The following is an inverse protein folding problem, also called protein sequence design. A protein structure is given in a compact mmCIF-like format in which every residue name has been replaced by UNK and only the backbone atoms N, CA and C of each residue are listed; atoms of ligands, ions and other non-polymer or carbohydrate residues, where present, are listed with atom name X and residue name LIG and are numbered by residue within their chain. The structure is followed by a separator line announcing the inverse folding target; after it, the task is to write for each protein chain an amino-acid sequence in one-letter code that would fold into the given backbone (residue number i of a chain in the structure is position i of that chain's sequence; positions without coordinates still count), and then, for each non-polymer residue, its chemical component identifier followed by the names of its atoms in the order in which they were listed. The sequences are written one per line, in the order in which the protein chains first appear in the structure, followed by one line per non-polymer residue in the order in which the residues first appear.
data_IF_810047221150
#
_entry.id   IF_810047221150
#
_cell.length_a   1.000
_cell.length_b   1.000
_cell.length_c   1.000
_cell.angle_alpha   90.00
_cell.angle_beta   90.00
_cell.angle_gamma   90.00
#
_symmetry.space_group_name_H-M   'P 1'
#
loop_
_entity.id
_entity.type
_entity.pdbx_description
1 polymer ?
#
# COMPACT_ATOMS: atom_id res chain seq x y z
N UNK A 1 -20.89 18.35 0.15
CA UNK A 1 -20.38 17.15 -0.63
C UNK A 1 -18.98 16.05 -0.47
N UNK A 2 -18.44 16.99 -0.39
CA UNK A 2 -16.69 16.78 -0.34
C UNK A 2 -16.38 15.59 0.16
N UNK A 3 -16.82 15.89 1.56
CA UNK A 3 -16.12 15.04 2.87
C UNK A 3 -17.20 13.85 2.52
N UNK A 4 -18.01 13.50 1.71
CA UNK A 4 -19.08 11.95 1.50
C UNK A 4 -17.61 11.13 0.84
N UNK A 5 -17.54 12.23 -0.27
CA UNK A 5 -16.80 11.19 -1.65
C UNK A 5 -15.25 10.96 -0.90
N UNK A 6 -14.86 11.64 -0.17
CA UNK A 6 -13.62 11.31 0.31
C UNK A 6 -13.45 10.56 1.10
N UNK A 7 -14.56 10.11 2.48
CA UNK A 7 -14.93 8.85 3.17
C UNK A 7 -15.39 7.75 2.46
N UNK A 8 -15.75 7.99 1.10
CA UNK A 8 -16.24 6.98 0.14
C UNK A 8 -15.25 6.68 -0.46
N UNK A 9 -14.28 7.09 -1.26
CA UNK A 9 -12.86 6.25 -1.11
C UNK A 9 -12.07 5.78 -0.27
N UNK A 10 -12.11 6.40 0.86
CA UNK A 10 -11.05 6.25 1.74
C UNK A 10 -11.96 4.49 1.97
N UNK A 11 -13.26 4.21 2.42
CA UNK A 11 -13.66 2.95 2.99
C UNK A 11 -13.58 2.20 1.71
N UNK A 12 -13.99 2.19 0.22
CA UNK A 12 -13.58 1.37 -1.02
C UNK A 12 -12.47 1.05 -0.93
N UNK A 13 -11.64 1.66 -0.47
CA UNK A 13 -10.16 1.62 -0.87
C UNK A 13 -9.16 0.44 0.61
N UNK A 14 -9.69 0.76 1.62
CA UNK A 14 -10.07 -0.02 3.06
C UNK A 14 -10.41 -1.55 2.52
N UNK A 15 -11.77 -1.50 2.00
CA UNK A 15 -12.47 -2.11 1.88
C UNK A 15 -11.49 -3.49 0.85
N UNK A 16 -10.97 -3.04 -0.32
CA UNK A 16 -10.41 -3.79 -1.63
C UNK A 16 -9.15 -3.70 -0.13
N UNK A 17 -8.33 -3.45 0.34
CA UNK A 17 -7.25 -3.74 0.62
C UNK A 17 -7.40 -5.20 1.88
N UNK A 18 -8.48 -5.06 2.42
CA UNK A 18 -8.89 -6.06 3.43
C UNK A 18 -9.60 -7.63 2.52
N UNK A 19 -9.97 -7.14 1.59
CA UNK A 19 -10.34 -7.78 0.47
C UNK A 19 -9.50 -8.74 0.15
N UNK A 20 -8.21 -7.96 -0.59
CA UNK A 20 -7.21 -8.59 -0.93
C UNK A 20 -6.05 -9.65 -0.20
N UNK A 21 -6.56 -9.16 1.21
CA UNK A 21 -5.91 -9.63 2.35
C UNK A 21 -6.49 -10.94 2.59
N UNK A 22 -7.87 -10.64 2.58
CA UNK A 22 -8.71 -12.57 3.23
C UNK A 22 -8.29 -13.20 2.03
N UNK A 23 -8.52 -12.97 1.40
CA UNK A 23 -8.25 -14.20 -0.66
C UNK A 23 -6.80 -14.62 -0.39
N UNK A 24 -5.48 -13.21 -0.03
CA UNK A 24 -4.28 -14.22 0.08
C UNK A 24 -4.18 -15.31 1.22
N UNK A 25 -4.81 -14.67 2.53
CA UNK A 25 -4.97 -15.76 3.69
C UNK A 25 -5.48 -17.27 3.08
N UNK A 26 -6.56 -17.03 2.45
CA UNK A 26 -7.07 -18.01 1.97
C UNK A 26 -6.82 -19.24 1.00
N UNK A 27 -6.21 -18.61 0.15
CA UNK A 27 -5.40 -19.29 -0.10
C UNK A 27 -4.23 -20.18 0.09
N UNK A 28 -3.01 -19.11 0.92
CA UNK A 28 -1.79 -19.92 1.33
C UNK A 28 -2.50 -20.36 2.35
N UNK A 29 -3.44 -20.67 3.57
CA UNK A 29 -4.24 -21.45 4.13
C UNK A 29 -4.05 -22.71 3.69
N UNK A 30 -5.17 -22.97 2.56
CA UNK A 30 -5.38 -23.76 2.35
C UNK A 30 -4.53 -24.78 1.18
N UNK A 31 -3.01 -24.36 0.36
CA UNK A 31 -2.14 -24.56 0.17
C UNK A 31 -1.52 -25.28 1.34
N UNK A 32 -1.08 -24.55 2.50
CA UNK A 32 -0.57 -25.13 3.71
C UNK A 32 -1.46 -26.71 3.98
N UNK A 33 -2.70 -26.58 4.55
CA UNK A 33 -3.12 -28.24 4.49
C UNK A 33 -2.85 -28.90 3.27
N UNK A 34 -3.45 -28.57 2.42
CA UNK A 34 -2.81 -29.60 1.48
C UNK A 34 -1.37 -30.45 1.69
N UNK A 35 -0.49 -29.71 1.76
CA UNK A 35 1.18 -29.99 1.79
C UNK A 35 0.54 -30.55 3.53
N UNK A 36 0.21 -30.05 4.48
CA UNK A 36 0.00 -30.98 5.56
C UNK A 36 -0.25 -32.26 5.28
N UNK A 37 -1.42 -32.22 4.98
CA UNK A 37 -1.89 -33.72 4.78
C UNK A 37 -1.41 -34.68 3.78
N UNK A 38 -0.40 -34.30 2.65
CA UNK A 38 0.62 -35.31 2.03
C UNK A 38 1.63 -35.55 2.33
N UNK A 39 1.96 -34.33 4.10
CA UNK A 39 3.36 -34.91 4.48
C UNK A 39 2.50 -35.83 5.75
N UNK A 40 1.36 -35.55 6.36
CA UNK A 40 0.63 -36.49 7.54
C UNK A 40 0.56 -38.24 6.35
N UNK A 41 0.17 -38.63 5.10
CA UNK A 41 0.07 -39.34 4.48
C UNK A 41 1.37 -40.06 4.46
N UNK A 42 2.65 -38.86 3.98
CA UNK A 42 4.07 -39.52 4.42
C UNK A 42 4.58 -40.13 5.82
N UNK A 43 4.40 -39.15 6.68
CA UNK A 43 4.63 -39.28 8.18
C UNK A 43 4.28 -40.02 9.35
N UNK A 44 2.68 -41.04 8.40
CA UNK A 44 2.12 -41.81 9.15
C UNK A 44 2.87 -43.13 9.53
N UNK A 45 4.07 -43.30 9.15
CA UNK A 45 5.43 -44.09 9.56
C UNK A 45 5.79 -43.64 10.22
N UNK A 46 6.09 -42.26 11.58
CA UNK A 46 6.70 -41.88 12.47
C UNK A 46 6.38 -40.53 13.06
N UNK A 47 5.39 -41.16 14.23
CA UNK A 47 5.34 -40.50 15.68
C UNK A 47 4.35 -39.33 15.41
N UNK A 48 3.05 -39.39 16.63
CA UNK A 48 2.02 -38.36 16.96
C UNK A 48 2.86 -37.66 18.07
N UNK A 49 3.21 -36.49 17.90
CA UNK A 49 2.55 -35.53 19.19
C UNK A 49 3.34 -34.28 18.99
N UNK A 50 1.90 -33.27 19.02
CA UNK A 50 2.04 -31.95 19.29
C UNK A 50 1.19 -31.28 18.82
N UNK A 51 -0.31 -31.48 18.55
CA UNK A 51 -1.12 -30.80 18.35
C UNK A 51 -1.73 -29.29 19.07
N UNK A 52 -1.17 -29.32 20.16
CA UNK A 52 -2.49 -27.83 20.79
C UNK A 52 -1.82 -26.31 20.59
N UNK A 53 -0.32 -26.17 20.43
CA UNK A 53 0.13 -24.69 19.90
C UNK A 53 0.30 -23.69 18.93
N UNK A 54 -0.55 -25.20 17.77
CA UNK A 54 -0.52 -24.32 16.46
C UNK A 54 -1.50 -23.38 15.87
N UNK A 55 -3.21 -23.56 16.47
CA UNK A 55 -4.15 -22.69 16.62
C UNK A 55 -3.73 -21.28 16.87
N UNK A 56 -3.55 -21.10 18.60
CA UNK A 56 -3.10 -19.46 18.98
C UNK A 56 -2.07 -19.14 18.52
N UNK A 57 -1.23 -20.16 17.56
CA UNK A 57 0.08 -18.89 17.08
C UNK A 57 -0.71 -18.22 15.63
N UNK A 58 -1.67 -19.24 14.65
CA UNK A 58 -2.06 -18.82 13.64
C UNK A 58 -2.81 -17.32 13.81
N UNK A 59 -3.79 -17.42 15.35
CA UNK A 59 -4.47 -16.07 15.42
C UNK A 59 -4.21 -14.55 14.89
N UNK A 60 -2.71 -14.32 15.58
CA UNK A 60 -1.60 -13.82 16.30
C UNK A 60 -0.89 -13.23 14.83
N UNK A 61 -0.85 -14.29 14.22
CA UNK A 61 0.03 -13.70 12.97
C UNK A 61 -0.67 -13.47 12.01
N UNK A 62 -2.38 -13.40 12.32
CA UNK A 62 -3.15 -13.22 11.48
C UNK A 62 -3.24 -11.48 11.64
N UNK A 63 -3.88 -11.36 12.95
CA UNK A 63 -4.13 -10.29 13.36
C UNK A 63 -3.12 -9.15 13.10
N UNK A 64 -1.52 -9.65 12.91
CA UNK A 64 -0.30 -8.51 12.73
C UNK A 64 -0.26 -8.57 11.32
N UNK A 65 -0.91 -9.89 10.09
CA UNK A 65 -0.56 -9.48 9.04
C UNK A 65 -1.95 -8.51 8.50
N UNK A 66 -3.17 -8.53 8.98
CA UNK A 66 -3.80 -7.55 8.90
C UNK A 66 -3.60 -5.88 8.99
N UNK A 67 -2.56 -5.87 9.89
CA UNK A 67 -2.23 -4.67 9.87
C UNK A 67 -0.87 -4.57 9.07
N UNK A 68 -0.07 -5.15 8.94
CA UNK A 68 1.13 -5.34 8.24
C UNK A 68 1.20 -4.39 7.06
N UNK A 69 1.97 -4.17 5.97
CA UNK A 69 1.97 -3.36 4.69
C UNK A 69 2.43 -4.33 3.28
N UNK A 70 1.84 -5.23 3.53
CA UNK A 70 1.88 -6.22 3.24
C UNK A 70 0.51 -6.84 2.45
N UNK A 71 -0.01 -7.53 0.70
CA UNK A 71 -1.18 -7.96 0.73
C UNK A 71 -0.65 -10.05 0.76
N UNK A 72 0.42 -10.15 0.61
CA UNK A 72 0.42 -11.62 0.48
C UNK A 72 0.74 -12.01 1.98
N UNK A 73 0.27 -13.32 2.59
CA UNK A 73 -0.07 -14.11 4.36
C UNK A 73 1.08 -14.83 3.61
N UNK A 74 2.08 -15.01 4.76
CA UNK A 74 3.32 -15.80 4.96
C UNK A 74 2.78 -16.06 6.84
N UNK A 75 3.55 -17.28 7.06
CA UNK A 75 3.26 -17.84 8.28
C UNK A 75 4.24 -17.17 9.36
N UNK A 76 5.61 -16.41 8.57
CA UNK A 76 6.28 -15.84 9.76
C UNK A 76 7.01 -14.92 8.54
N UNK A 77 7.01 -14.18 8.77
CA UNK A 77 7.75 -12.92 8.54
C UNK A 77 8.94 -12.39 9.35
N UNK A 78 10.12 -11.26 7.82
CA UNK A 78 11.48 -11.18 8.79
C UNK A 78 11.04 -10.05 9.61
N UNK A 79 11.48 -9.94 10.74
CA UNK A 79 11.17 -9.07 11.67
C UNK A 79 12.70 -8.74 12.10
N UNK A 80 12.25 -6.54 12.19
CA UNK A 80 13.78 -6.09 12.53
C UNK A 80 13.71 -6.46 14.11
N UNK A 81 15.27 -6.19 14.52
CA UNK A 81 15.89 -6.66 16.04
C UNK A 81 14.82 -4.83 17.00
N UNK A 82 14.86 -4.14 16.67
CA UNK A 82 14.43 -2.55 16.98
C UNK A 82 13.52 -1.63 16.39
N UNK A 83 12.89 -0.96 17.12
CA UNK A 83 12.42 -0.03 15.91
C UNK A 83 13.07 1.33 16.12
N UNK A 84 13.25 1.95 15.35
CA UNK A 84 14.44 3.02 15.14
C UNK A 84 13.17 4.12 14.91
N UNK A 85 13.63 4.48 16.60
CA UNK A 85 12.09 5.90 16.56
C UNK A 85 12.76 7.24 15.94
N UNK A 86 14.24 7.45 16.18
CA UNK A 86 14.20 8.88 15.89
C UNK A 86 14.17 8.72 14.15
N UNK A 87 14.77 7.14 13.67
CA UNK A 87 14.63 7.14 12.17
C UNK A 87 13.03 7.92 11.65
N UNK A 88 12.20 6.88 12.44
CA UNK A 88 10.50 6.89 12.28
C UNK A 88 10.47 8.84 12.18
N UNK A 89 10.58 9.27 13.17
CA UNK A 89 10.28 11.05 13.23
C UNK A 89 10.66 11.43 12.61
N UNK A 90 12.28 11.40 11.83
CA UNK A 90 12.69 12.22 10.60
C UNK A 90 11.78 11.70 9.32
N UNK A 91 11.68 10.95 8.89
CA UNK A 91 10.51 10.15 7.96
C UNK A 91 9.35 10.65 7.69
N UNK A 92 8.68 10.73 9.09
CA UNK A 92 7.11 11.37 9.30
C UNK A 92 7.51 12.81 9.26
N UNK A 93 8.25 13.82 9.54
CA UNK A 93 8.31 15.15 9.04
C UNK A 93 8.64 15.32 7.58
N UNK A 94 9.26 14.70 6.95
CA UNK A 94 9.50 14.39 5.76
C UNK A 94 7.81 14.25 5.07
N UNK A 95 7.26 13.20 5.20
CA UNK A 95 5.99 13.36 4.95
C UNK A 95 4.97 13.98 5.32
N UNK A 96 5.28 15.05 6.13
CA UNK A 96 4.14 16.36 6.15
C UNK A 96 4.93 17.37 5.11
N UNK A 97 5.99 17.67 5.18
CA UNK A 97 6.68 18.64 4.08
C UNK A 97 5.88 18.45 3.01
N UNK A 98 6.21 17.05 2.45
CA UNK A 98 5.76 16.62 1.01
C UNK A 98 4.32 16.76 0.89
N UNK A 99 3.31 16.35 1.88
CA UNK A 99 1.58 16.20 1.62
C UNK A 99 2.20 17.67 1.66
N UNK A 100 2.49 18.53 2.42
CA UNK A 100 1.76 20.21 2.81
C UNK A 100 2.52 20.59 1.49
N UNK A 101 3.38 20.26 0.63
CA UNK A 101 4.28 21.10 -0.69
C UNK A 101 3.29 20.22 -1.90
N UNK A 102 2.28 19.27 -1.79
CA UNK A 102 1.30 18.76 -2.58
C UNK A 102 0.49 19.25 -2.66
N UNK A 103 -0.30 19.80 -1.48
CA UNK A 103 -1.60 20.26 -1.10
C UNK A 103 -0.91 22.37 -1.62
N UNK A 104 0.36 22.75 -1.56
CA UNK A 104 0.59 23.97 -2.35
C UNK A 104 0.51 23.92 -3.77
N UNK A 105 1.17 22.54 -4.56
CA UNK A 105 0.92 22.68 -5.91
C UNK A 105 -0.38 22.53 -6.24
N UNK A 106 -1.23 21.79 -5.50
CA UNK A 106 -2.58 21.49 -5.80
C UNK A 106 -3.32 23.03 -5.75
N UNK A 107 -3.50 23.58 -5.15
CA UNK A 107 -3.92 24.98 -4.47
C UNK A 107 -3.26 25.98 -5.60
N UNK A 108 -2.30 26.12 -6.14
CA UNK A 108 -1.70 27.08 -6.70
C UNK A 108 -1.71 27.04 -8.28
N UNK A 109 -1.58 25.90 -8.20
CA UNK A 109 -1.36 25.77 -9.97
C UNK A 109 -2.85 24.96 -10.75
N UNK A 110 -3.26 23.64 -10.11
CA UNK A 110 -4.11 22.52 -10.26
C UNK A 110 -5.35 23.57 -10.67
N UNK A 111 -6.38 23.94 -9.19
CA UNK A 111 -7.20 24.73 -8.60
C UNK A 111 -7.66 25.76 -10.13
N UNK A 112 -6.41 26.97 -9.84
CA UNK A 112 -6.71 27.78 -10.74
C UNK A 112 -6.91 27.50 -12.35
N UNK A 113 -6.27 26.45 -12.60
CA UNK A 113 -6.41 26.03 -14.34
C UNK A 113 -7.64 25.39 -14.42
N UNK A 114 -8.63 24.50 -13.41
CA UNK A 114 -9.70 23.91 -13.48
C UNK A 114 -10.79 24.61 -12.87
N UNK A 115 -10.80 26.04 -12.37
CA UNK A 115 -11.91 26.95 -12.36
C UNK A 115 -12.26 27.30 -13.65
N UNK A 116 -10.64 27.62 -14.18
CA UNK A 116 -10.85 28.23 -15.51
C UNK A 116 -10.91 27.76 -16.79
N UNK A 117 -11.36 26.51 -16.40
CA UNK A 117 -11.87 25.50 -17.41
C UNK A 117 -13.23 25.15 -17.26
N UNK A 118 -13.96 25.53 -16.13
CA UNK A 118 -15.49 25.19 -16.32
C UNK A 118 -16.35 25.94 -17.13
N UNK A 119 -15.62 26.88 -17.89
CA UNK A 119 -16.16 27.66 -18.79
C UNK A 119 -15.93 27.06 -19.97
N UNK A 120 -16.77 26.79 -20.73
CA UNK A 120 -16.96 24.48 -21.63
C UNK A 120 -15.54 24.54 -22.11
N UNK A 121 -15.91 22.91 -22.17
CA UNK A 121 -15.64 21.96 -22.88
C UNK A 121 -16.23 22.03 -24.35
N UNK A 122 -16.79 23.14 -24.35
CA UNK A 122 -17.83 23.68 -26.13
C UNK A 122 -17.17 24.12 -26.68
N UNK A 123 -15.86 24.60 -26.82
CA UNK A 123 -14.90 24.90 -27.99
C UNK A 123 -13.41 24.21 -28.52
N UNK A 124 -13.36 23.68 -29.67
CA UNK A 124 -12.36 23.41 -30.38
C UNK A 124 -11.51 22.17 -29.55
N UNK A 125 -11.39 21.14 -30.30
CA UNK A 125 -10.20 19.95 -29.80
C UNK A 125 -9.05 20.46 -29.59
N UNK A 126 -8.71 21.59 -29.96
CA UNK A 126 -7.67 22.41 -29.85
C UNK A 126 -6.99 22.79 -28.54
N UNK A 127 -8.31 23.77 -28.08
CA UNK A 127 -8.14 24.40 -26.48
C UNK A 127 -8.13 23.24 -25.58
N UNK A 128 -8.91 22.19 -25.86
CA UNK A 128 -8.95 20.79 -25.21
C UNK A 128 -7.89 20.84 -25.09
N UNK A 129 -6.96 19.89 -25.60
CA UNK A 129 -5.67 19.51 -25.51
C UNK A 129 -4.71 20.40 -25.44
N UNK A 130 -4.38 21.78 -25.68
CA UNK A 130 -3.88 22.93 -24.95
C UNK A 130 -3.82 22.93 -23.55
N UNK A 131 -5.30 22.93 -23.06
CA UNK A 131 -5.24 22.82 -21.52
C UNK A 131 -4.94 21.45 -20.80
N UNK A 132 -5.31 20.21 -21.49
CA UNK A 132 -4.98 19.11 -20.95
C UNK A 132 -3.01 18.95 -20.78
N UNK A 133 -2.07 19.60 -21.78
CA UNK A 133 -0.74 19.68 -21.51
C UNK A 133 -0.29 20.69 -20.74
N UNK A 134 -1.35 21.52 -20.32
CA UNK A 134 -0.77 22.85 -19.59
C UNK A 134 -1.15 22.19 -18.00
N UNK A 135 -2.42 20.83 -17.85
CA UNK A 135 -2.40 20.22 -16.50
C UNK A 135 -1.63 18.81 -16.35
N UNK A 136 -0.54 18.45 -17.72
CA UNK A 136 0.07 17.42 -17.25
C UNK A 136 0.93 17.25 -16.44
N UNK A 137 2.07 18.12 -16.47
CA UNK A 137 3.06 18.68 -15.73
C UNK A 137 2.73 18.94 -14.19
N UNK A 138 1.53 19.32 -13.92
CA UNK A 138 1.25 19.30 -12.59
C UNK A 138 1.02 18.19 -11.74
N UNK A 139 0.37 17.76 -13.08
CA UNK A 139 -0.41 16.68 -12.37
C UNK A 139 0.82 15.58 -12.21
N UNK A 140 1.50 15.45 -13.20
CA UNK A 140 2.58 14.41 -13.11
C UNK A 140 3.65 14.67 -11.92
N UNK A 141 3.87 15.57 -11.42
CA UNK A 141 4.35 16.48 -10.06
C UNK A 141 3.79 15.74 -8.85
N UNK A 142 2.81 15.79 -9.17
CA UNK A 142 1.72 15.35 -7.82
C UNK A 142 1.10 14.40 -7.53
N UNK A 143 1.40 13.48 -8.57
CA UNK A 143 1.55 12.06 -8.37
C UNK A 143 2.80 11.40 -8.50
N UNK A 144 3.92 11.74 -8.42
CA UNK A 144 5.79 11.72 -8.62
C UNK A 144 5.69 11.54 -6.78
N UNK A 145 4.93 13.19 -6.50
CA UNK A 145 4.99 13.15 -4.67
C UNK A 145 4.19 12.34 -4.25
N UNK A 146 3.28 11.75 -4.60
CA UNK A 146 2.01 11.00 -3.67
C UNK A 146 2.27 9.52 -4.07
N UNK A 147 3.25 9.08 -4.74
CA UNK A 147 3.82 7.64 -5.00
C UNK A 147 5.12 7.81 -3.72
N UNK A 148 5.76 8.65 -4.13
CA UNK A 148 7.21 8.69 -2.81
C UNK A 148 6.62 9.04 -1.40
N UNK A 149 5.49 9.62 -1.04
CA UNK A 149 4.65 10.11 -0.05
C UNK A 149 4.06 8.61 0.78
N UNK A 150 3.26 7.93 0.01
CA UNK A 150 3.02 6.53 -0.07
C UNK A 150 3.60 5.65 0.50
N UNK A 151 4.38 5.10 -0.99
CA UNK A 151 5.09 3.90 -0.86
C UNK A 151 6.69 4.14 0.03
N UNK A 152 7.52 5.39 -0.46
CA UNK A 152 8.29 5.99 0.13
C UNK A 152 8.27 5.67 1.23
N UNK A 153 7.48 6.47 2.26
CA UNK A 153 7.73 7.00 3.47
C UNK A 153 6.69 6.76 4.61
N UNK A 154 5.25 6.54 3.65
CA UNK A 154 3.98 6.10 5.14
C UNK A 154 4.20 4.62 5.25
N UNK A 155 4.57 3.69 3.69
CA UNK A 155 4.80 2.00 3.99
C UNK A 155 6.04 1.73 5.13
N UNK A 156 7.08 2.72 4.63
CA UNK A 156 8.47 2.29 5.47
C UNK A 156 8.02 2.68 7.12
N UNK A 157 7.66 4.02 7.19
CA UNK A 157 6.90 4.38 8.40
C UNK A 157 6.11 3.24 9.30
N UNK A 158 5.53 2.79 8.53
CA UNK A 158 4.14 1.53 9.27
C UNK A 158 4.97 0.09 9.24
N UNK A 159 5.94 -0.02 8.44
CA UNK A 159 6.98 -1.06 8.19
C UNK A 159 7.84 -1.02 9.58
N UNK A 160 8.57 0.37 9.83
CA UNK A 160 9.41 0.10 11.16
C UNK A 160 8.62 0.20 12.51
N UNK A 161 7.29 0.82 12.65
CA UNK A 161 6.69 0.73 13.38
C UNK A 161 6.08 -0.48 13.90
N UNK A 162 5.87 -1.30 12.83
CA UNK A 162 5.12 -2.79 13.04
C UNK A 162 6.60 -4.03 13.40
N UNK A 163 7.55 -3.24 13.30
CA UNK A 163 8.79 -4.51 12.58
C UNK A 163 8.97 -5.64 12.15
N UNK A 164 8.18 -4.95 10.55
CA UNK A 164 8.66 -5.64 9.16
C UNK A 164 9.99 -4.97 8.72
N UNK A 165 10.29 -6.54 8.02
CA UNK A 165 11.32 -6.73 7.92
C UNK A 165 11.94 -6.36 6.18
N UNK A 166 10.68 -6.71 5.41
CA UNK A 166 10.43 -6.43 4.19
C UNK A 166 10.10 -5.40 3.88
N UNK A 167 11.01 -4.40 3.14
CA UNK A 167 10.92 -3.40 2.90
C UNK A 167 10.95 -2.59 0.90
N UNK A 168 10.77 -4.14 0.66
CA UNK A 168 10.50 -3.49 -0.53
C UNK A 168 9.45 -3.71 -1.49
N UNK A 169 8.82 -2.35 -1.17
CA UNK A 169 7.39 -2.26 -1.80
C UNK A 169 7.45 -1.83 -3.29
N UNK A 170 8.32 -1.09 -3.91
CA UNK A 170 8.31 -1.07 -5.25
C UNK A 170 9.84 -1.13 -5.36
N UNK A 171 9.97 -1.65 -7.19
CA UNK A 171 11.51 -1.17 -7.68
C UNK A 171 11.70 -0.44 -8.68
N UNK A 172 12.85 -0.12 -8.99
CA UNK A 172 13.39 0.75 -9.55
C UNK A 172 12.21 0.92 -11.48
N UNK A 173 11.14 1.28 -11.37
CA UNK A 173 10.41 1.26 -12.25
C UNK A 173 10.47 2.50 -13.18
N UNK A 174 11.83 3.48 -12.97
CA UNK A 174 12.05 4.27 -13.88
C UNK A 174 13.07 3.81 -14.90
N UNK A 175 13.12 2.83 -14.59
CA UNK A 175 14.77 2.08 -15.43
C UNK A 175 13.88 0.97 -15.97
N UNK A 176 12.24 1.06 -16.08
CA UNK A 176 11.43 -0.44 -16.95
C UNK A 176 11.91 0.03 -18.33
N UNK A 177 12.97 -1.21 -18.52
CA UNK A 177 12.26 -1.39 -20.47
C UNK A 177 11.22 -2.20 -20.64
N UNK A 178 11.40 -2.09 -22.19
CA UNK A 178 9.71 -2.64 -22.16
C UNK A 178 10.28 -4.00 -23.02
N UNK A 179 10.41 -4.95 -21.93
CA UNK A 179 10.68 -6.80 -22.77
C UNK A 179 9.51 -6.86 -23.33
#
# INVERSE_FOLDING_TARGET
CDSALLSGGTLMLFACIVWLKLVSFAHTSSDMRAIAKSIDKENTQSISSNADNSYDANFKSLVYFMVAPTLCYQSSYPRSASVRKGWVVRQFVKLIIFTGFMGFIIEQYINPIVQNSQHPLKGNLLYAIERVLKLSVPNLYVWLCMFYCFFHLWLNILAELLRFGDREFYKDWWNAENC
#
